data_IF_947709302975
#
_entry.id   IF_947709302975
#
_cell.length_a   1.000
_cell.length_b   1.000
_cell.length_c   1.000
_cell.angle_alpha   90.00
_cell.angle_beta   90.00
_cell.angle_gamma   90.00
#
_symmetry.space_group_name_H-M   'P 1'
#
loop_
_entity.id
_entity.type
_entity.pdbx_description
1 polymer ?
#
# COMPACT_ATOMS: atom_id res chain seq x y z
N UNK A 1 -1.28 -8.85 -17.11
CA UNK A 1 -2.27 -8.84 -18.14
C UNK A 1 -3.34 -9.97 -17.68
N UNK A 2 -4.08 -9.93 -16.58
CA UNK A 2 -4.59 -11.14 -15.94
C UNK A 2 -5.06 -11.81 -16.53
N UNK A 3 -4.86 -13.62 -15.74
CA UNK A 3 -5.25 -14.32 -16.57
C UNK A 3 -7.00 -14.40 -16.83
N UNK A 4 -6.39 -15.41 -17.67
CA UNK A 4 -8.26 -15.82 -18.40
C UNK A 4 -9.09 -16.00 -17.41
N UNK A 5 -10.25 -15.71 -17.85
CA UNK A 5 -11.44 -16.15 -16.96
C UNK A 5 -12.19 -17.43 -17.09
N UNK A 6 -11.45 -18.09 -18.25
CA UNK A 6 -12.24 -19.21 -18.17
C UNK A 6 -11.25 -20.25 -18.64
N UNK A 7 -11.61 -21.48 -19.14
CA UNK A 7 -10.59 -22.58 -19.63
C UNK A 7 -10.06 -21.89 -21.19
N UNK A 8 -9.60 -22.66 -22.02
CA UNK A 8 -8.14 -23.30 -21.40
C UNK A 8 -7.13 -21.97 -20.48
N UNK A 9 -6.60 -22.67 -19.25
CA UNK A 9 -5.49 -21.99 -18.60
C UNK A 9 -4.27 -23.05 -18.51
N UNK A 10 -3.34 -22.19 -18.58
CA UNK A 10 -2.25 -23.38 -18.10
C UNK A 10 -0.74 -22.55 -17.35
N UNK A 11 -0.05 -23.55 -16.42
CA UNK A 11 0.99 -23.06 -15.61
C UNK A 11 1.85 -22.58 -16.39
N UNK A 12 2.36 -22.34 -17.94
CA UNK A 12 2.79 -21.21 -18.45
C UNK A 12 2.42 -19.53 -18.33
N UNK A 13 1.45 -19.51 -18.53
CA UNK A 13 0.35 -18.79 -18.49
C UNK A 13 0.59 -18.08 -16.69
N UNK A 14 0.52 -18.84 -15.63
CA UNK A 14 0.56 -17.83 -14.58
C UNK A 14 1.61 -17.78 -14.06
N UNK A 15 2.98 -18.81 -14.50
CA UNK A 15 4.20 -18.93 -14.25
C UNK A 15 4.62 -16.94 -15.01
N UNK A 16 3.88 -16.64 -16.52
CA UNK A 16 3.87 -15.33 -16.99
C UNK A 16 3.18 -14.05 -16.43
N UNK A 17 2.45 -14.29 -16.10
CA UNK A 17 1.53 -13.17 -15.40
C UNK A 17 2.09 -12.51 -13.93
N UNK A 18 2.71 -13.53 -13.12
CA UNK A 18 3.13 -13.62 -11.65
C UNK A 18 4.10 -13.31 -11.52
N UNK A 19 5.24 -13.18 -13.20
CA UNK A 19 6.61 -13.45 -12.96
C UNK A 19 7.45 -14.23 -12.78
N UNK A 20 6.59 -15.87 -12.31
CA UNK A 20 7.65 -16.27 -11.75
C UNK A 20 8.54 -16.75 -12.95
N UNK A 21 9.62 -17.81 -12.65
CA UNK A 21 9.79 -19.13 -13.81
C UNK A 21 9.29 -20.12 -14.35
N UNK A 22 9.14 -20.66 -15.29
CA UNK A 22 8.58 -21.46 -16.23
C UNK A 22 8.61 -22.73 -15.45
N UNK A 23 9.56 -23.00 -14.31
CA UNK A 23 9.58 -24.23 -13.86
C UNK A 23 9.02 -24.04 -12.49
N UNK A 24 7.83 -22.97 -11.74
CA UNK A 24 7.09 -22.94 -10.93
C UNK A 24 5.92 -23.25 -10.56
N UNK A 25 6.12 -24.43 -9.43
CA UNK A 25 5.04 -25.50 -9.26
C UNK A 25 3.71 -24.29 -9.49
N UNK A 26 2.83 -25.27 -9.27
CA UNK A 26 1.44 -24.67 -9.12
C UNK A 26 1.43 -24.19 -7.61
N UNK A 27 2.26 -25.30 -7.01
CA UNK A 27 1.81 -25.16 -5.05
C UNK A 27 2.18 -23.29 -4.65
N UNK A 28 3.07 -22.85 -5.69
CA UNK A 28 3.80 -21.68 -5.43
C UNK A 28 2.78 -20.57 -5.49
N UNK A 29 1.78 -20.95 -6.28
CA UNK A 29 0.69 -19.91 -6.41
C UNK A 29 -0.25 -19.45 -5.21
N UNK A 30 -0.23 -19.69 -4.21
CA UNK A 30 -1.04 -19.33 -3.08
C UNK A 30 -1.11 -17.74 -2.71
N UNK A 31 -1.98 -17.67 -2.38
CA UNK A 31 -2.18 -16.00 -1.82
C UNK A 31 -1.82 -15.16 -1.03
N UNK A 32 -0.73 -14.24 -0.74
CA UNK A 32 -0.43 -14.22 -0.02
C UNK A 32 1.32 -14.89 0.12
N UNK A 33 1.41 -15.66 -0.76
CA UNK A 33 3.16 -15.98 -1.04
C UNK A 33 3.98 -15.42 -2.13
N UNK A 34 5.10 -15.85 -2.38
CA UNK A 34 5.98 -14.86 -3.08
C UNK A 34 5.55 -14.06 -4.33
N UNK A 35 4.26 -15.03 -5.09
CA UNK A 35 3.50 -14.76 -5.69
C UNK A 35 2.16 -13.94 -6.31
N UNK A 36 1.29 -14.20 -5.88
CA UNK A 36 0.43 -14.30 -5.99
C UNK A 36 -0.38 -12.75 -4.72
N UNK A 37 -0.51 -11.64 -4.89
CA UNK A 37 -0.56 -10.69 -4.26
C UNK A 37 -1.76 -11.05 -3.30
N UNK A 38 -1.93 -10.76 -1.76
CA UNK A 38 -2.58 -10.99 -0.85
C UNK A 38 -3.78 -10.09 -0.69
N UNK A 39 -3.87 -8.60 -0.86
CA UNK A 39 -4.77 -7.43 -1.23
C UNK A 39 -5.34 -7.64 -2.36
N UNK A 40 -5.21 -7.61 -3.40
CA UNK A 40 -5.91 -7.73 -4.73
C UNK A 40 -7.27 -8.20 -4.80
N UNK A 41 -8.36 -7.82 -5.03
CA UNK A 41 -10.22 -7.72 -5.20
C UNK A 41 -10.20 -9.30 -5.96
N UNK A 42 -8.81 -9.83 -7.23
CA UNK A 42 -9.03 -10.51 -7.85
C UNK A 42 -8.41 -11.79 -7.63
N UNK A 43 -7.32 -11.94 -6.58
CA UNK A 43 -7.16 -12.90 -6.19
C UNK A 43 -8.11 -13.38 -5.15
N UNK A 44 -9.63 -13.07 -4.78
CA UNK A 44 -9.96 -13.57 -3.17
C UNK A 44 -10.57 -14.64 -4.19
N UNK A 45 -10.29 -15.40 -5.12
CA UNK A 45 -10.35 -16.87 -5.62
C UNK A 45 -9.26 -18.01 -4.93
N UNK A 46 -7.96 -16.81 -5.07
CA UNK A 46 -6.74 -17.73 -5.01
C UNK A 46 -6.66 -18.50 -3.60
N UNK A 47 -6.44 -19.81 -3.00
CA UNK A 47 -6.24 -20.05 -1.65
C UNK A 47 -5.12 -19.82 -1.18
N UNK A 48 -5.08 -19.73 0.36
CA UNK A 48 -3.63 -19.59 0.93
C UNK A 48 -2.91 -20.51 1.59
N UNK A 49 -3.89 -21.61 1.40
CA UNK A 49 -2.85 -22.99 1.65
C UNK A 49 -3.01 -23.76 0.30
N UNK A 50 -2.22 -25.05 0.58
CA UNK A 50 -2.68 -26.50 -0.36
C UNK A 50 -3.88 -27.10 0.24
N UNK A 51 -4.71 -27.85 -1.41
CA UNK A 51 -4.09 -27.92 -2.55
C UNK A 51 -4.84 -26.51 -2.93
N UNK A 52 -3.97 -26.58 -4.17
CA UNK A 52 -4.06 -25.34 -5.47
C UNK A 52 -4.73 -26.22 -6.61
N UNK A 53 -5.50 -25.33 -7.54
CA UNK A 53 -5.73 -26.02 -8.35
C UNK A 53 -5.34 -24.94 -10.33
N UNK A 54 -5.30 -24.75 -10.91
CA UNK A 54 -5.20 -23.98 -12.08
C UNK A 54 -7.06 -22.89 -12.26
N UNK A 55 -7.84 -23.89 -12.01
CA UNK A 55 -9.16 -22.99 -11.81
C UNK A 55 -9.38 -22.05 -11.05
N UNK A 56 -8.58 -22.13 -9.74
CA UNK A 56 -8.57 -20.94 -8.79
C UNK A 56 -7.91 -19.37 -8.96
N UNK A 57 -6.90 -19.72 -9.98
CA UNK A 57 -6.38 -18.58 -10.61
C UNK A 57 -6.68 -17.87 -12.37
N UNK A 58 -8.23 -18.41 -12.47
CA UNK A 58 -8.69 -17.82 -13.31
C UNK A 58 -9.22 -16.20 -13.01
N UNK A 59 -8.90 -15.10 -13.83
CA UNK A 59 -8.94 -14.13 -13.23
C UNK A 59 -7.62 -13.54 -12.41
N UNK A 60 -7.24 -14.20 -11.96
CA UNK A 60 -5.93 -13.56 -11.25
C UNK A 60 -5.35 -12.93 -11.66
N UNK A 61 -4.31 -12.08 -11.14
CA UNK A 61 -3.59 -11.02 -11.74
C UNK A 61 -2.65 -10.32 -10.35
N UNK A 62 -1.98 -10.12 -11.55
CA UNK A 62 -0.48 -9.19 -10.35
C UNK A 62 -0.72 -7.84 -10.03
N UNK A 63 -1.87 -7.61 -9.60
CA UNK A 63 -2.37 -6.31 -9.21
C UNK A 63 -1.38 -5.71 -8.08
N UNK A 64 -1.08 -4.35 -8.62
CA UNK A 64 -0.03 -3.39 -7.26
C UNK A 64 -1.41 -3.35 -6.54
N UNK A 65 -1.39 -3.72 -5.18
CA UNK A 65 -2.03 -3.57 -3.97
C UNK A 65 -1.12 -2.63 -2.77
N UNK A 66 -1.76 -1.46 -2.47
CA UNK A 66 -1.05 -0.54 -1.42
C UNK A 66 -1.95 -0.74 -0.39
N UNK A 67 -1.33 -0.86 0.93
CA UNK A 67 -1.60 -0.79 2.19
C UNK A 67 -1.30 0.29 3.21
N UNK A 68 -1.56 0.63 4.16
CA UNK A 68 -0.70 1.26 4.92
C UNK A 68 -0.91 1.72 6.39
N UNK A 69 -0.07 0.88 7.18
CA UNK A 69 -0.31 0.82 9.25
C UNK A 69 0.57 1.42 9.66
N UNK A 70 0.36 2.28 10.66
CA UNK A 70 -1.54 2.89 10.75
C UNK A 70 -2.02 3.87 9.59
N UNK A 71 -3.27 3.56 9.50
CA UNK A 71 -4.21 4.38 8.71
C UNK A 71 -4.20 5.39 9.77
N UNK A 72 -4.32 5.72 10.41
CA UNK A 72 -4.49 7.05 11.35
C UNK A 72 -3.22 7.15 12.14
N UNK A 73 -2.82 8.59 12.48
CA UNK A 73 -1.27 8.43 13.18
C UNK A 73 -1.88 10.46 13.77
N UNK A 74 -1.54 10.22 15.29
CA UNK A 74 -1.31 11.35 15.81
C UNK A 74 -0.22 11.96 16.57
N UNK A 75 -0.19 12.81 17.04
CA UNK A 75 0.71 13.84 18.07
C UNK A 75 -0.32 14.43 19.35
N UNK A 76 -0.02 14.52 20.30
CA UNK A 76 -0.25 15.89 20.75
C UNK A 76 0.92 16.55 21.56
N UNK A 77 1.27 17.59 22.12
CA UNK A 77 2.58 18.33 22.85
C UNK A 77 2.05 19.22 23.97
N UNK A 78 2.59 19.43 24.64
CA UNK A 78 2.43 20.13 25.60
C UNK A 78 2.93 21.29 25.77
N UNK A 79 3.80 21.64 25.00
CA UNK A 79 4.73 22.81 24.77
C UNK A 79 4.71 23.68 22.98
N UNK A 80 4.26 24.69 23.18
CA UNK A 80 4.45 25.23 21.46
C UNK A 80 5.52 24.87 20.55
N UNK A 81 5.54 24.38 19.45
CA UNK A 81 6.46 24.04 18.48
C UNK A 81 6.07 23.03 17.16
N UNK A 82 6.87 22.25 16.84
CA UNK A 82 6.81 21.31 16.39
C UNK A 82 6.25 20.05 16.86
N UNK A 83 5.17 19.49 16.64
CA UNK A 83 4.83 18.10 16.68
C UNK A 83 5.04 17.53 15.50
N UNK A 84 5.77 16.06 16.02
CA UNK A 84 5.69 14.92 15.00
C UNK A 84 5.08 13.79 15.24
N UNK A 85 4.34 13.41 14.41
CA UNK A 85 3.10 12.01 14.73
C UNK A 85 4.25 10.50 14.67
N UNK A 86 3.79 9.46 15.36
CA UNK A 86 4.29 8.38 15.11
C UNK A 86 4.46 8.21 13.58
N UNK A 87 5.53 6.99 12.94
CA UNK A 87 5.38 6.51 11.75
C UNK A 87 4.15 5.84 11.29
N UNK A 88 3.76 6.38 10.12
CA UNK A 88 3.01 4.79 9.18
C UNK A 88 4.05 4.49 8.06
N UNK A 89 3.79 3.52 7.20
CA UNK A 89 4.88 2.29 6.62
C UNK A 89 3.39 1.99 5.56
N UNK A 90 3.99 2.70 4.08
CA UNK A 90 2.80 2.37 3.05
C UNK A 90 3.94 0.79 3.00
N UNK A 91 2.72 -0.42 2.98
CA UNK A 91 3.18 -1.91 2.03
C UNK A 91 2.60 -1.80 1.02
N UNK A 92 3.31 -2.25 -0.34
CA UNK A 92 2.36 -2.76 -1.48
C UNK A 92 3.23 -4.35 -1.67
N UNK A 93 2.21 -4.65 -2.16
CA UNK A 93 1.65 -5.72 -2.46
C UNK A 93 2.04 -6.27 -4.01
N UNK A 94 2.30 -7.34 -4.37
CA UNK A 94 1.75 -7.38 -5.92
C UNK A 94 2.80 -6.23 -7.04
N UNK A 95 2.44 -5.88 -8.68
CA UNK A 95 2.97 -5.07 -9.14
C UNK A 95 4.47 -5.27 -9.38
N UNK A 96 4.87 -5.23 -10.75
CA UNK A 96 6.19 -5.38 -11.25
C UNK A 96 7.48 -4.52 -10.72
N UNK A 97 8.41 -5.59 -10.56
CA UNK A 97 9.54 -5.16 -10.21
C UNK A 97 10.03 -3.96 -9.21
N UNK A 98 10.73 -2.88 -9.56
CA UNK A 98 10.78 -1.94 -8.25
C UNK A 98 9.59 -1.14 -7.67
N UNK A 99 9.33 -0.65 -6.38
CA UNK A 99 8.43 0.19 -6.18
C UNK A 99 8.83 1.51 -5.90
N UNK A 100 8.13 2.79 -6.40
CA UNK A 100 8.37 4.03 -5.93
C UNK A 100 7.04 4.57 -5.15
N UNK A 101 7.43 5.41 -4.15
CA UNK A 101 6.27 6.29 -2.79
C UNK A 101 6.37 7.75 -3.14
N UNK A 102 5.13 8.19 -2.73
CA UNK A 102 4.75 9.32 -3.40
C UNK A 102 3.83 9.85 -2.39
N UNK A 103 3.92 10.70 -1.06
CA UNK A 103 3.05 11.37 -0.55
C UNK A 103 2.58 12.29 -0.55
N UNK A 104 1.55 12.68 -0.63
CA UNK A 104 0.77 13.91 -1.09
C UNK A 104 0.11 14.38 0.07
N UNK A 105 -0.78 15.76 -0.03
CA UNK A 105 -1.73 15.86 0.97
C UNK A 105 -3.05 15.77 -0.40
N UNK A 106 -4.15 15.64 0.32
CA UNK A 106 -5.38 15.25 -0.77
C UNK A 106 -6.41 16.14 0.09
N UNK A 107 -6.25 16.21 1.37
CA UNK A 107 -7.00 17.39 2.08
C UNK A 107 -6.88 17.64 3.46
N UNK A 108 -7.16 19.18 3.90
CA UNK A 108 -7.00 19.17 5.57
C UNK A 108 -6.19 20.54 5.15
N UNK A 109 -5.43 21.06 6.70
CA UNK A 109 -4.06 21.63 6.37
C UNK A 109 -2.79 21.91 6.22
N UNK A 110 -2.68 22.70 5.25
CA UNK A 110 -1.32 23.17 4.62
C UNK A 110 -0.26 22.83 5.58
N UNK A 111 -0.19 23.26 6.27
CA UNK A 111 0.93 23.46 7.49
C UNK A 111 1.45 22.12 8.23
N UNK A 112 0.54 21.29 7.19
CA UNK A 112 1.23 19.63 7.64
C UNK A 112 1.98 18.85 6.85
N UNK A 113 3.35 18.48 6.80
CA UNK A 113 3.81 18.10 5.65
C UNK A 113 4.66 16.65 6.22
N UNK A 114 4.71 15.71 4.88
CA UNK A 114 5.56 14.35 5.63
C UNK A 114 7.14 14.71 5.67
N UNK A 115 7.70 13.70 6.72
CA UNK A 115 9.04 13.91 6.98
C UNK A 115 10.13 13.43 5.66
N UNK A 116 9.41 12.28 4.84
CA UNK A 116 9.84 11.47 3.98
C UNK A 116 8.90 11.31 2.89
N UNK A 117 8.81 12.36 2.08
CA UNK A 117 7.98 12.02 0.96
C UNK A 117 7.83 11.40 -0.01
N UNK A 118 9.05 10.20 0.00
CA UNK A 118 9.33 9.52 -1.16
C UNK A 118 10.13 8.23 -0.84
N UNK A 119 9.26 7.80 0.47
CA UNK A 119 9.52 6.69 1.07
C UNK A 119 8.96 5.30 1.59
N UNK A 120 8.97 4.22 1.89
CA UNK A 120 7.80 3.30 2.19
C UNK A 120 7.26 4.02 3.82
N UNK A 121 7.94 4.23 4.30
CA UNK A 121 7.74 4.70 5.93
C UNK A 121 8.03 6.21 5.88
N UNK A 122 6.77 7.35 6.61
CA UNK A 122 7.30 8.15 6.58
C UNK A 122 6.14 8.78 7.89
N UNK A 123 6.72 10.02 8.52
CA UNK A 123 5.71 10.26 9.58
C UNK A 123 5.08 11.68 9.36
N UNK A 124 4.14 12.71 10.06
CA UNK A 124 3.76 13.72 9.35
C UNK A 124 4.51 14.88 10.48
N UNK A 125 4.23 16.00 9.86
CA UNK A 125 4.71 17.10 11.09
C UNK A 125 4.13 18.37 10.59
N UNK A 126 4.28 19.65 11.62
CA UNK A 126 3.62 20.80 11.76
C UNK A 126 3.47 21.60 12.80
N UNK A 127 3.51 22.51 13.56
CA UNK A 127 3.55 23.49 13.66
C UNK A 127 1.84 24.38 14.86
N UNK A 128 2.20 24.15 15.81
CA UNK A 128 0.73 23.58 16.77
C UNK A 128 1.28 24.86 18.22
N UNK A 129 -0.04 25.26 18.97
CA UNK A 129 0.24 25.91 20.16
C UNK A 129 -0.39 26.59 20.98
N UNK A 130 -0.21 27.75 21.76
CA UNK A 130 -1.35 28.16 22.73
C UNK A 130 -2.13 29.47 21.81
N UNK A 131 -1.70 29.68 20.12
CA UNK A 131 -2.34 30.40 19.49
C UNK A 131 -2.80 30.15 18.55
N UNK A 132 -3.09 30.15 17.59
CA UNK A 132 -3.90 29.58 15.97
C UNK A 132 -2.74 28.90 14.96
N UNK A 133 -2.84 27.77 14.74
CA UNK A 133 -3.63 27.13 15.10
C UNK A 133 -3.29 25.61 16.36
N UNK A 134 -4.08 25.44 17.36
CA UNK A 134 -4.34 24.75 18.90
C UNK A 134 -3.75 22.99 18.30
N UNK A 135 -4.82 23.11 16.90
CA UNK A 135 -4.54 21.70 16.77
C UNK A 135 -4.68 21.74 14.92
N UNK A 136 -4.57 20.56 14.08
CA UNK A 136 -3.97 20.68 12.67
C UNK A 136 -4.63 18.89 12.12
N UNK A 137 -5.48 19.20 11.06
CA UNK A 137 -5.52 17.72 10.72
C UNK A 137 -5.67 17.84 8.72
N UNK A 138 -5.39 16.84 8.55
CA UNK A 138 -5.03 16.41 7.13
C UNK A 138 -5.34 15.06 6.75
N UNK A 139 -5.07 14.53 5.20
CA UNK A 139 -5.46 13.28 4.68
C UNK A 139 -4.20 13.53 3.61
N UNK A 140 -3.50 12.53 3.78
CA UNK A 140 -2.49 11.86 3.29
C UNK A 140 -2.61 10.73 2.45
N UNK A 141 -2.67 10.64 0.66
CA UNK A 141 -2.58 9.66 -0.24
C UNK A 141 -0.97 9.29 0.17
N UNK A 142 -0.58 8.17 -0.24
CA UNK A 142 0.59 7.65 -0.53
C UNK A 142 0.44 6.75 -1.93
N UNK A 143 0.65 7.17 -3.05
CA UNK A 143 1.00 6.49 -4.26
C UNK A 143 1.89 5.88 -4.35
N UNK A 144 1.94 4.67 -4.47
CA UNK A 144 2.88 3.56 -4.98
C UNK A 144 2.99 3.15 -6.58
N UNK A 145 3.91 3.43 -7.38
CA UNK A 145 4.27 2.95 -8.66
C UNK A 145 5.33 2.19 -8.63
N UNK A 146 4.85 1.16 -9.38
CA UNK A 146 6.01 -0.15 -9.73
C UNK A 146 6.60 -0.29 -11.07
N UNK A 147 7.60 -0.49 -11.61
CA UNK A 147 8.48 -0.42 -12.82
C UNK A 147 7.73 -0.49 -14.07
N UNK A 148 6.58 -1.09 -14.28
CA UNK A 148 5.51 -1.18 -15.46
C UNK A 148 4.81 -0.24 -15.65
N UNK A 149 4.91 1.01 -14.32
CA UNK A 149 3.89 2.58 -14.46
C UNK A 149 2.40 1.91 -13.47
N UNK A 150 2.21 0.57 -13.73
CA UNK A 150 0.79 0.61 -12.52
C UNK A 150 0.82 1.65 -11.09
N UNK A 151 -0.03 1.82 -11.10
CA UNK A 151 0.20 2.74 -9.56
C UNK A 151 -1.58 2.59 -8.55
N UNK A 152 -0.99 2.34 -7.88
CA UNK A 152 -2.12 2.24 -6.31
C UNK A 152 -2.16 2.93 -5.35
N UNK A 153 -2.68 2.93 -4.82
CA UNK A 153 -2.68 4.26 -3.44
C UNK A 153 -3.77 3.80 -2.12
N UNK A 154 -3.01 4.43 -1.44
CA UNK A 154 -3.88 4.46 0.64
C UNK A 154 -4.01 5.76 0.59
N UNK A 155 -4.65 5.84 1.85
CA UNK A 155 -4.85 7.52 2.39
C UNK A 155 -4.62 7.34 4.22
N UNK A 156 -4.22 7.79 4.69
CA UNK A 156 -3.52 8.15 5.86
C UNK A 156 -4.48 9.65 6.59
N UNK A 157 -4.77 9.53 7.97
CA UNK A 157 -5.70 10.64 8.14
C UNK A 157 -4.13 11.16 9.89
N UNK A 158 -4.12 11.86 10.03
CA UNK A 158 -3.11 13.15 10.42
C UNK A 158 -3.85 14.02 11.34
N UNK A 159 -3.43 13.49 12.35
CA UNK A 159 -3.96 14.72 13.51
C UNK A 159 -2.86 15.21 14.73
N UNK A 160 -2.31 16.45 14.68
CA UNK A 160 -1.47 16.95 15.89
C UNK A 160 -2.12 18.10 16.88
N UNK A 161 -2.08 18.35 17.67
CA UNK A 161 -2.38 18.74 19.09
C UNK A 161 -1.72 19.87 19.55
N UNK A 162 -2.08 20.87 20.17
CA UNK A 162 -1.34 21.23 21.70
C UNK A 162 -2.40 21.56 22.09
N UNK A 163 -1.89 20.82 23.58
CA UNK A 163 -2.86 21.03 24.95
C UNK A 163 -1.91 20.79 26.24
N UNK A 164 -2.16 22.06 27.42
CA UNK A 164 -1.60 21.92 28.28
C UNK A 164 -2.50 21.40 29.46
#
# INVERSE_FOLDING_TARGET
MALPDSYPITLGQVCTEFGAPSTTALGSFLRGGSYVPSNAINNVSVPTSKPITLGNLLGACRNLAVSASPTSVSKIIASPGIATTNATTATADGGKGSKTYSWTRVSGDTGLTPTASTSATTAFQGTVGGGNPTSRSAVFKCTVTDSSGSASSNNVSVYIEYSI
#
